data_IF_718521260501
#
_entry.id   IF_718521260501
#
_cell.length_a   1.000
_cell.length_b   1.000
_cell.length_c   1.000
_cell.angle_alpha   90.00
_cell.angle_beta   90.00
_cell.angle_gamma   90.00
#
_symmetry.space_group_name_H-M   'P 1'
#
loop_
_entity.id
_entity.type
_entity.pdbx_description
1 polymer ?
#
# COMPACT_ATOMS: atom_id res chain seq x y z
N UNK A 1 38.80 -34.84 -41.46
CA UNK A 1 37.75 -33.56 -41.48
C UNK A 1 37.11 -33.64 -40.08
N UNK A 2 37.30 -32.40 -39.49
CA UNK A 2 37.13 -32.15 -37.94
C UNK A 2 34.95 -31.95 -38.31
N UNK A 3 34.57 -32.75 -37.51
CA UNK A 3 33.19 -32.02 -37.03
C UNK A 3 33.59 -31.23 -35.67
N UNK A 4 32.68 -30.05 -36.04
CA UNK A 4 32.75 -29.02 -34.96
C UNK A 4 31.64 -29.49 -34.65
N UNK A 5 31.03 -29.75 -33.34
CA UNK A 5 29.90 -29.84 -32.32
C UNK A 5 29.39 -28.28 -32.04
N UNK A 6 28.36 -28.24 -32.26
CA UNK A 6 27.91 -26.92 -31.54
C UNK A 6 26.49 -27.37 -30.71
N UNK A 7 27.31 -27.12 -29.30
CA UNK A 7 26.42 -27.47 -28.12
C UNK A 7 25.78 -25.92 -27.85
N UNK A 8 24.66 -25.90 -27.90
CA UNK A 8 23.37 -24.72 -27.40
C UNK A 8 23.11 -25.03 -26.13
N UNK A 9 23.26 -24.03 -25.04
CA UNK A 9 23.24 -24.40 -23.98
C UNK A 9 21.61 -23.90 -23.81
N UNK A 10 20.75 -24.28 -23.63
CA UNK A 10 19.33 -23.43 -22.87
C UNK A 10 19.46 -23.42 -21.76
N UNK A 11 19.55 -22.75 -20.96
CA UNK A 11 18.98 -22.08 -19.68
C UNK A 11 17.79 -21.77 -19.63
N UNK A 12 16.95 -22.95 -18.45
CA UNK A 12 15.87 -22.97 -18.53
C UNK A 12 15.33 -21.62 -17.25
N UNK A 13 15.42 -20.53 -17.32
CA UNK A 13 15.01 -19.86 -15.99
C UNK A 13 13.25 -20.44 -16.13
N UNK A 14 12.94 -20.58 -14.87
CA UNK A 14 11.65 -20.99 -14.06
C UNK A 14 11.49 -19.01 -13.94
N UNK A 15 10.79 -18.41 -14.29
CA UNK A 15 10.61 -17.10 -14.25
C UNK A 15 9.43 -17.28 -13.47
N UNK A 16 9.29 -17.50 -12.05
CA UNK A 16 7.98 -16.84 -10.89
C UNK A 16 7.57 -15.70 -10.67
N UNK A 17 6.50 -15.40 -10.55
CA UNK A 17 6.29 -14.26 -10.31
C UNK A 17 7.00 -13.23 -9.09
N UNK A 18 7.25 -12.49 -9.19
CA UNK A 18 8.54 -11.49 -8.29
C UNK A 18 7.25 -11.13 -7.41
N UNK A 19 7.25 -10.89 -6.14
CA UNK A 19 6.46 -10.05 -5.30
C UNK A 19 7.31 -8.75 -4.93
N UNK A 20 6.15 -7.70 -5.16
CA UNK A 20 6.44 -6.60 -5.58
C UNK A 20 6.10 -5.83 -4.16
N UNK A 21 4.62 -5.56 -4.06
CA UNK A 21 4.46 -4.66 -2.74
C UNK A 21 3.18 -5.79 -2.39
N UNK A 22 3.39 -6.09 -0.70
CA UNK A 22 3.86 -5.45 0.39
C UNK A 22 5.50 -5.97 -0.41
N UNK A 23 6.64 -4.71 0.12
CA UNK A 23 8.12 -4.95 0.00
C UNK A 23 8.50 -5.87 1.12
N UNK A 24 9.29 -7.08 0.73
CA UNK A 24 10.00 -8.08 1.82
C UNK A 24 9.72 -7.69 3.34
N UNK A 25 9.54 -7.82 4.32
CA UNK A 25 9.65 -7.25 5.88
C UNK A 25 9.00 -5.91 5.78
N UNK A 26 8.48 -5.12 4.85
CA UNK A 26 7.80 -3.80 4.96
C UNK A 26 6.87 -3.89 6.80
N UNK A 27 7.20 -3.01 7.01
CA UNK A 27 6.33 -2.58 8.09
C UNK A 27 5.13 -1.47 7.98
N UNK A 28 4.25 -1.75 7.64
CA UNK A 28 2.96 -0.66 7.02
C UNK A 28 2.66 0.13 8.05
N UNK A 29 2.48 1.13 7.90
CA UNK A 29 1.52 2.15 8.54
C UNK A 29 -0.07 1.98 8.11
N UNK A 30 -0.42 1.25 7.41
CA UNK A 30 -2.10 0.99 6.97
C UNK A 30 -2.13 -0.47 6.91
N UNK A 31 -3.59 -0.67 6.72
CA UNK A 31 -4.46 -1.99 6.87
C UNK A 31 -5.39 -2.38 5.81
N UNK A 32 -5.29 -1.56 5.00
CA UNK A 32 -6.25 -1.72 3.29
C UNK A 32 -4.41 -1.61 2.27
N UNK A 33 -4.54 -3.17 2.52
CA UNK A 33 -3.13 -3.88 1.51
C UNK A 33 -3.57 -3.88 0.22
N UNK A 34 -2.15 -3.04 -0.37
CA UNK A 34 -2.31 -3.17 -1.99
C UNK A 34 -1.57 -4.64 -2.37
N UNK A 35 -2.04 -5.60 -2.84
CA UNK A 35 -0.84 -6.84 -3.26
C UNK A 35 -0.50 -6.46 -4.81
N UNK A 36 0.99 -6.13 -5.10
CA UNK A 36 1.24 -6.11 -6.49
C UNK A 36 1.95 -7.33 -6.76
N UNK A 37 2.13 -7.96 -7.51
CA UNK A 37 3.46 -8.97 -8.41
C UNK A 37 3.79 -8.71 -9.94
N UNK A 38 4.80 -9.03 -10.00
CA UNK A 38 4.92 -9.33 -11.48
C UNK A 38 4.05 -10.38 -12.41
N UNK A 39 3.79 -10.43 -13.78
CA UNK A 39 3.51 -11.60 -14.28
C UNK A 39 4.30 -12.16 -14.94
N UNK A 40 3.07 -13.76 -14.90
CA UNK A 40 4.16 -14.84 -15.55
C UNK A 40 3.66 -14.97 -16.73
N UNK A 41 4.70 -15.94 -17.98
CA UNK A 41 4.59 -16.03 -19.07
C UNK A 41 2.68 -16.94 -19.50
N UNK A 42 1.81 -16.84 -20.04
CA UNK A 42 0.38 -17.66 -20.32
C UNK A 42 -0.42 -17.74 -19.06
N UNK A 43 -0.20 -16.98 -17.89
CA UNK A 43 -0.82 -17.15 -16.68
C UNK A 43 -2.22 -15.70 -16.78
N UNK A 44 -3.62 -16.54 -16.96
CA UNK A 44 -4.49 -15.59 -17.56
C UNK A 44 -5.16 -14.90 -15.80
N UNK A 45 -4.54 -15.44 -14.57
CA UNK A 45 -5.08 -14.78 -13.40
C UNK A 45 -4.44 -15.07 -12.49
N UNK A 46 -4.35 -15.64 -11.18
CA UNK A 46 -3.31 -15.85 -10.39
C UNK A 46 -4.19 -15.90 -8.77
N UNK A 47 -4.12 -16.78 -8.04
CA UNK A 47 -4.19 -17.17 -6.90
C UNK A 47 -3.37 -16.34 -6.12
N UNK A 48 -4.20 -15.75 -4.91
CA UNK A 48 -3.30 -15.10 -3.88
C UNK A 48 -3.69 -15.41 -2.22
N UNK A 49 -2.63 -15.95 -1.83
CA UNK A 49 -3.43 -16.11 -0.52
C UNK A 49 -2.16 -15.43 0.50
N UNK A 50 -2.39 -14.97 1.50
CA UNK A 50 -1.77 -14.41 3.03
C UNK A 50 -2.29 -15.43 3.85
N UNK A 51 -1.27 -15.31 4.77
CA UNK A 51 -1.24 -16.11 6.02
C UNK A 51 -0.92 -15.62 7.17
N UNK A 52 -1.15 -15.46 8.62
CA UNK A 52 -1.19 -15.47 9.69
C UNK A 52 0.21 -16.09 10.22
N UNK A 53 0.42 -15.33 11.26
CA UNK A 53 1.66 -16.14 12.17
C UNK A 53 1.49 -17.62 12.66
N UNK A 54 0.15 -17.94 12.76
CA UNK A 54 -0.13 -19.11 13.11
C UNK A 54 -0.50 -20.18 11.85
N UNK A 55 0.45 -19.82 10.80
CA UNK A 55 0.00 -20.13 9.56
C UNK A 55 -1.58 -20.60 8.93
N UNK A 56 -2.76 -19.87 9.89
CA UNK A 56 -4.01 -19.65 9.18
C UNK A 56 -4.27 -18.90 8.35
N UNK A 57 -4.81 -19.78 7.16
CA UNK A 57 -5.18 -18.28 5.65
C UNK A 57 -6.23 -17.96 6.01
N UNK A 58 -5.98 -16.18 5.83
CA UNK A 58 -6.54 -15.12 6.03
C UNK A 58 -7.25 -14.66 4.87
N UNK A 59 -6.29 -14.41 3.36
CA UNK A 59 -6.79 -14.48 2.41
C UNK A 59 -6.86 -15.56 1.63
N UNK A 60 -7.56 -15.69 0.96
CA UNK A 60 -7.11 -16.65 -0.43
C UNK A 60 -8.39 -16.54 -1.49
N UNK A 61 -7.89 -15.91 -2.32
CA UNK A 61 -8.48 -15.44 -3.91
C UNK A 61 -8.48 -15.79 -4.84
N UNK A 62 -9.06 -15.49 -6.30
CA UNK A 62 -8.58 -15.93 -7.56
C UNK A 62 -8.62 -14.51 -8.22
N UNK A 63 -7.57 -13.54 -8.29
CA UNK A 63 -7.70 -12.56 -9.80
C UNK A 63 -7.07 -12.37 -10.71
N UNK A 64 -7.81 -12.16 -11.96
CA UNK A 64 -7.23 -11.83 -12.91
C UNK A 64 -6.09 -10.80 -13.33
N UNK A 65 -5.84 -9.97 -12.13
CA UNK A 65 -4.40 -8.87 -12.59
C UNK A 65 -3.74 -9.24 -12.10
N UNK A 66 -2.56 -8.77 -11.94
CA UNK A 66 -1.55 -8.50 -11.26
C UNK A 66 -1.43 -7.67 -10.14
N UNK A 67 -2.77 -6.65 -9.37
CA UNK A 67 -2.83 -6.22 -8.33
C UNK A 67 -3.98 -6.31 -7.72
N UNK A 68 -4.07 -6.37 -6.52
CA UNK A 68 -4.77 -6.37 -5.89
C UNK A 68 -4.91 -5.87 -4.37
N UNK A 69 -6.22 -4.79 -3.92
CA UNK A 69 -5.98 -4.26 -2.77
C UNK A 69 -7.43 -5.32 -2.04
N UNK A 70 -6.83 -5.45 -0.60
CA UNK A 70 -7.42 -5.39 0.18
C UNK A 70 -8.10 -4.20 1.36
N UNK A 71 -9.30 -4.80 1.51
CA UNK A 71 -9.44 -3.52 2.34
C UNK A 71 -10.75 -4.10 4.02
N UNK A 72 -10.28 -4.94 4.29
CA UNK A 72 -11.26 -5.83 5.31
C UNK A 72 -10.68 -7.41 5.90
N UNK A 73 -9.45 -7.97 5.71
CA UNK A 73 -9.23 -9.16 5.94
C UNK A 73 -7.99 -8.28 7.06
N UNK A 74 -6.99 -7.48 6.89
CA UNK A 74 -5.80 -7.38 7.78
C UNK A 74 -6.29 -6.30 8.84
N UNK A 75 -5.39 -6.60 10.20
CA UNK A 75 -6.08 -5.71 11.42
C UNK A 75 -4.43 -4.82 11.88
N UNK A 76 -4.48 -4.47 12.70
CA UNK A 76 -3.17 -3.53 13.35
C UNK A 76 -2.41 -4.60 13.98
N UNK A 77 -0.95 -4.21 14.01
CA UNK A 77 0.13 -5.15 14.99
C UNK A 77 -0.54 -6.45 14.84
N UNK A 78 -0.11 -6.96 13.34
CA UNK A 78 0.17 -8.18 13.29
C UNK A 78 1.20 -8.47 12.09
N UNK A 79 1.91 -9.72 11.89
CA UNK A 79 2.57 -10.33 10.90
C UNK A 79 1.63 -10.95 9.86
N UNK A 80 2.11 -11.23 8.79
CA UNK A 80 2.10 -11.57 7.43
C UNK A 80 2.84 -12.09 6.73
N UNK A 81 2.59 -13.15 5.80
CA UNK A 81 3.21 -13.86 4.87
C UNK A 81 2.15 -14.18 3.88
N UNK A 82 2.51 -13.96 2.31
CA UNK A 82 2.23 -14.06 1.45
C UNK A 82 2.63 -14.20 0.26
N UNK A 83 1.77 -15.07 -0.81
CA UNK A 83 2.38 -15.57 -2.11
C UNK A 83 1.11 -15.88 -3.26
N UNK A 84 1.93 -16.00 -4.38
CA UNK A 84 0.91 -16.09 -5.68
C UNK A 84 1.52 -17.31 -6.30
N UNK A 85 -0.01 -17.90 -7.11
CA UNK A 85 0.26 -18.99 -8.09
C UNK A 85 -0.35 -17.82 -9.42
N UNK A 86 0.36 -18.75 -10.54
CA UNK A 86 -0.87 -18.44 -12.19
C UNK A 86 -1.67 -19.28 -12.10
N UNK A 87 -2.53 -18.86 -12.44
CA UNK A 87 -3.59 -19.67 -13.13
C UNK A 87 -3.84 -19.62 -14.29
N UNK A 88 -4.06 -20.99 -15.29
CA UNK A 88 -3.87 -21.27 -16.94
C UNK A 88 -5.13 -21.16 -17.32
N UNK A 89 -5.18 -21.48 -18.77
CA UNK A 89 -6.67 -21.05 -19.54
C UNK A 89 -7.11 -23.02 -19.08
N UNK A 90 -6.15 -23.64 -19.35
CA UNK A 90 -6.62 -24.98 -19.19
C UNK A 90 -6.88 -25.61 -17.75
N UNK A 91 -7.36 -24.59 -16.79
CA UNK A 91 -7.93 -24.88 -15.73
C UNK A 91 -6.25 -25.27 -14.60
N UNK A 92 -5.45 -25.66 -15.06
CA UNK A 92 -4.36 -25.68 -14.09
C UNK A 92 -4.01 -24.58 -12.94
N UNK A 93 -3.36 -24.73 -12.13
CA UNK A 93 -2.53 -23.88 -11.59
C UNK A 93 -1.09 -24.54 -11.25
N UNK A 94 -0.05 -22.86 -11.58
CA UNK A 94 1.28 -23.26 -11.28
C UNK A 94 1.58 -23.25 -10.25
N UNK A 95 3.09 -23.57 -10.22
CA UNK A 95 3.87 -23.74 -8.64
C UNK A 95 3.68 -22.00 -8.02
N UNK A 96 3.62 -22.20 -6.30
CA UNK A 96 3.49 -20.94 -5.46
C UNK A 96 4.92 -20.55 -5.77
N UNK A 97 4.74 -18.73 -6.04
CA UNK A 97 6.06 -17.96 -5.93
C UNK A 97 6.84 -17.88 -4.51
N UNK A 98 7.98 -17.22 -4.28
CA UNK A 98 8.48 -17.74 -3.40
C UNK A 98 7.51 -16.85 -2.09
N UNK A 99 7.89 -16.88 -0.78
CA UNK A 99 6.76 -16.05 0.15
C UNK A 99 7.48 -14.65 0.24
N UNK A 100 7.00 -13.82 0.54
CA UNK A 100 6.99 -12.63 1.14
C UNK A 100 6.29 -12.12 2.10
N UNK A 101 7.05 -11.44 3.43
CA UNK A 101 6.37 -10.87 4.46
C UNK A 101 6.03 -10.11 4.82
N UNK A 102 5.38 -9.14 5.53
CA UNK A 102 5.22 -7.89 6.14
C UNK A 102 4.35 -7.84 7.40
N UNK A 103 4.52 -6.98 8.38
CA UNK A 103 3.60 -6.11 9.05
C UNK A 103 2.68 -5.02 9.31
N UNK A 104 2.02 -5.22 9.72
CA UNK A 104 1.25 -3.73 10.37
C UNK A 104 1.43 -3.56 11.53
N UNK A 105 1.74 -1.93 11.36
CA UNK A 105 2.22 -1.19 12.74
C UNK A 105 1.50 -1.30 13.71
N UNK A 106 1.24 -0.07 14.73
CA UNK A 106 0.30 0.14 15.43
C UNK A 106 -0.77 1.36 14.97
N UNK A 107 -1.95 1.58 15.04
CA UNK A 107 -2.85 2.33 15.16
C UNK A 107 -2.22 3.65 16.00
N UNK A 108 -2.12 4.41 15.46
CA UNK A 108 -1.95 6.03 16.83
C UNK A 108 -2.94 6.03 17.04
N UNK A 109 -2.51 6.25 18.82
CA UNK A 109 -3.70 6.45 19.79
C UNK A 109 -4.65 7.54 19.47
N UNK A 110 -5.94 7.65 20.49
CA UNK A 110 -6.93 8.40 20.66
C UNK A 110 -7.62 8.08 18.69
N UNK A 111 -7.06 7.46 17.91
CA UNK A 111 -7.76 8.09 16.54
C UNK A 111 -9.38 7.39 16.25
N UNK A 112 -9.64 6.34 16.93
CA UNK A 112 -10.91 5.54 16.72
C UNK A 112 -12.02 6.31 16.97
N UNK A 113 -12.49 7.34 15.82
CA UNK A 113 -13.88 7.97 16.69
C UNK A 113 -15.39 7.02 16.99
N UNK A 114 -15.77 7.67 18.51
CA UNK A 114 -17.06 7.17 18.53
C UNK A 114 -18.09 7.49 17.56
N UNK A 115 -18.17 6.89 16.20
CA UNK A 115 -19.35 7.71 15.50
C UNK A 115 -21.08 6.86 15.33
N UNK A 116 -21.73 8.42 15.54
CA UNK A 116 -22.94 7.63 15.87
C UNK A 116 -23.77 7.82 14.62
N UNK A 117 -23.94 7.01 13.82
CA UNK A 117 -24.78 6.89 12.52
C UNK A 117 -26.49 6.84 12.68
N UNK A 118 -27.03 7.74 12.28
CA UNK A 118 -28.18 8.21 12.34
C UNK A 118 -29.50 7.62 11.30
N UNK A 119 -28.41 7.90 10.25
CA UNK A 119 -29.21 6.99 8.72
C UNK A 119 -27.44 6.47 7.64
N UNK A 120 -27.00 5.30 7.48
CA UNK A 120 -26.08 5.24 7.19
C UNK A 120 -26.44 4.97 5.43
N UNK A 121 -27.31 5.07 4.66
CA UNK A 121 -28.08 5.28 3.11
C UNK A 121 -27.49 6.53 2.67
N UNK A 122 -27.06 7.85 3.63
CA UNK A 122 -26.86 9.05 3.31
C UNK A 122 -25.74 9.47 3.19
N UNK A 123 -24.71 8.10 3.69
CA UNK A 123 -23.31 8.75 3.73
C UNK A 123 -22.47 8.47 2.21
N UNK A 124 -21.75 9.17 2.15
CA UNK A 124 -20.60 9.09 1.05
C UNK A 124 -20.03 8.22 1.14
N UNK A 125 -19.99 7.23 0.24
CA UNK A 125 -18.67 5.77 0.09
C UNK A 125 -17.65 6.28 0.41
N UNK A 126 -16.38 5.81 0.71
CA UNK A 126 -15.14 6.12 0.77
C UNK A 126 -14.35 6.01 1.80
N UNK A 127 -13.64 6.83 2.32
CA UNK A 127 -12.47 6.83 3.54
C UNK A 127 -12.36 9.01 3.74
N UNK A 128 -11.98 8.76 4.89
CA UNK A 128 -12.09 10.31 5.74
C UNK A 128 -10.48 10.34 6.06
N UNK A 129 -9.65 11.02 5.27
CA UNK A 129 -8.74 11.97 5.96
C UNK A 129 -8.70 13.34 7.01
N UNK A 130 -7.80 13.31 7.87
CA UNK A 130 -8.25 14.47 8.65
C UNK A 130 -6.77 14.45 9.27
N UNK A 131 -6.04 15.71 10.08
CA UNK A 131 -4.98 15.62 10.85
C UNK A 131 -5.66 15.99 11.84
N UNK A 132 -5.03 15.58 13.05
CA UNK A 132 -4.57 15.75 14.17
C UNK A 132 -3.73 16.24 15.34
N UNK A 133 -4.26 17.35 15.83
CA UNK A 133 -2.99 18.51 16.56
C UNK A 133 -2.81 18.02 18.03
N UNK A 134 -3.75 17.50 18.59
CA UNK A 134 -3.90 17.45 19.92
C UNK A 134 -4.80 16.55 20.13
N UNK A 135 -4.50 15.57 21.52
CA UNK A 135 -3.43 15.63 22.63
C UNK A 135 -2.45 14.93 21.50
N UNK A 136 -2.11 14.63 20.54
CA UNK A 136 -1.15 13.84 20.17
C UNK A 136 -1.39 14.56 18.04
N UNK A 137 0.03 14.61 17.84
CA UNK A 137 0.08 15.28 16.35
C UNK A 137 -0.13 13.69 15.43
N UNK A 138 -0.53 13.46 14.41
CA UNK A 138 -0.96 12.83 13.56
C UNK A 138 -1.94 12.81 12.39
N UNK A 139 -1.40 12.39 11.26
CA UNK A 139 -2.77 12.30 9.79
C UNK A 139 -3.04 10.68 9.83
N UNK A 140 -4.50 10.87 9.96
CA UNK A 140 -5.26 9.55 9.92
C UNK A 140 -6.19 9.69 8.78
N UNK A 141 -6.56 8.26 8.54
CA UNK A 141 -7.30 8.16 7.64
C UNK A 141 -8.34 7.17 8.61
N UNK A 142 -9.22 7.23 8.41
CA UNK A 142 -10.77 6.27 9.24
C UNK A 142 -11.49 6.31 8.10
N UNK A 143 -12.57 5.00 8.63
CA UNK A 143 -13.49 4.49 7.52
C UNK A 143 -14.60 5.24 7.91
N UNK A 144 -16.14 4.89 7.52
CA UNK A 144 -17.03 5.44 8.08
C UNK A 144 -17.66 5.14 9.45
N UNK A 145 -16.95 4.11 9.67
CA UNK A 145 -17.61 3.50 11.10
C UNK A 145 -16.63 4.08 12.43
N UNK A 146 -15.70 4.95 11.62
CA UNK A 146 -14.59 5.76 12.45
C UNK A 146 -13.53 4.68 12.96
N UNK A 147 -13.73 3.47 12.16
CA UNK A 147 -12.05 2.84 12.41
C UNK A 147 -11.09 2.86 11.43
N UNK A 148 -9.39 3.21 12.27
CA UNK A 148 -8.21 3.65 11.90
C UNK A 148 -7.81 2.81 10.53
N UNK A 149 -7.64 3.41 9.51
CA UNK A 149 -7.33 2.54 7.75
C UNK A 149 -5.76 2.97 7.61
N UNK A 150 -5.45 3.69 7.98
CA UNK A 150 -3.65 4.36 8.08
C UNK A 150 -3.76 5.53 8.48
N UNK A 151 -2.13 5.98 9.04
CA UNK A 151 -1.53 6.54 9.69
C UNK A 151 -0.43 7.17 9.44
N UNK A 152 -0.02 8.53 9.46
CA UNK A 152 1.23 8.80 9.43
C UNK A 152 1.81 10.10 10.65
N UNK A 153 2.36 10.15 11.53
CA UNK A 153 3.39 11.29 12.25
C UNK A 153 4.03 12.11 11.42
N UNK A 154 3.92 12.40 10.24
CA UNK A 154 5.66 12.93 9.88
C UNK A 154 5.18 14.11 9.02
N UNK A 155 3.99 14.69 8.95
CA UNK A 155 3.19 15.74 8.52
C UNK A 155 1.70 16.39 8.93
N UNK A 156 1.80 17.56 8.64
CA UNK A 156 -0.12 18.05 8.40
C UNK A 156 -0.34 18.22 6.69
N UNK A 157 -1.10 17.25 6.91
CA UNK A 157 -1.64 17.16 5.43
C UNK A 157 -3.12 17.64 5.13
N UNK A 158 -3.21 19.15 4.19
CA UNK A 158 -4.03 19.79 3.68
C UNK A 158 -4.52 19.46 2.53
N UNK A 159 -3.81 19.14 1.84
CA UNK A 159 -4.16 18.47 0.01
C UNK A 159 -3.48 17.03 -0.29
N UNK A 160 -4.51 16.78 -1.26
CA UNK A 160 -4.06 15.40 -2.16
C UNK A 160 -4.71 15.37 -3.49
N UNK A 161 -3.83 14.73 -4.26
CA UNK A 161 -4.38 14.63 -5.40
C UNK A 161 -4.90 13.06 -6.03
N UNK A 162 -4.66 13.24 -7.32
CA UNK A 162 -5.74 11.61 -8.30
C UNK A 162 -4.62 10.49 -8.02
N UNK A 163 -3.73 11.01 -7.88
CA UNK A 163 -2.23 9.84 -7.90
C UNK A 163 -1.84 9.03 -6.39
N UNK A 164 -2.71 10.24 -5.49
CA UNK A 164 -2.03 9.73 -3.97
C UNK A 164 -0.83 10.04 -3.56
N UNK A 165 -0.36 11.57 -3.90
CA UNK A 165 0.36 12.30 -3.22
C UNK A 165 -0.22 13.44 -2.53
N UNK A 166 0.28 13.20 -1.51
CA UNK A 166 -0.11 14.15 0.03
C UNK A 166 0.89 15.09 -0.06
N UNK A 167 -0.18 16.54 0.28
CA UNK A 167 1.04 17.83 0.14
C UNK A 167 0.12 18.38 1.67
N UNK A 168 1.75 18.94 2.37
CA UNK A 168 1.18 19.46 3.81
C UNK A 168 2.72 20.17 3.99
N UNK A 169 2.26 20.55 5.47
CA UNK A 169 3.54 21.09 6.66
C UNK A 169 4.03 19.80 7.31
N UNK A 170 5.80 19.84 6.78
CA UNK A 170 6.63 19.01 7.18
C UNK A 170 7.25 19.30 8.76
N UNK A 171 7.80 18.83 9.35
CA UNK A 171 8.73 19.15 10.72
C UNK A 171 9.39 20.49 10.25
N UNK A 172 9.55 21.72 11.32
CA UNK A 172 10.13 22.58 11.13
C UNK A 172 9.48 23.41 9.93
N UNK A 173 7.94 23.81 9.25
CA UNK A 173 7.44 24.57 9.19
C UNK A 173 7.66 24.18 7.39
N UNK A 174 8.45 23.18 7.37
CA UNK A 174 8.61 23.62 5.25
C UNK A 174 7.40 22.55 4.76
N UNK A 175 6.88 23.25 3.28
CA UNK A 175 6.37 22.77 2.75
C UNK A 175 6.83 21.26 2.38
N UNK A 176 5.75 20.15 1.97
CA UNK A 176 6.31 19.15 1.44
C UNK A 176 5.38 18.36 0.69
N UNK A 177 5.92 17.19 -0.28
CA UNK A 177 5.52 16.43 -0.82
C UNK A 177 5.75 15.11 -0.66
N UNK A 178 4.67 14.15 -0.06
CA UNK A 178 4.66 12.65 0.20
C UNK A 178 4.05 11.75 -0.48
N UNK A 179 4.24 10.12 -0.47
CA UNK A 179 3.49 9.57 -1.09
C UNK A 179 2.59 8.85 0.23
N UNK A 180 1.70 7.77 0.18
CA UNK A 180 0.92 6.91 1.12
C UNK A 180 2.07 6.08 2.15
N UNK A 181 3.20 5.66 1.43
CA UNK A 181 4.02 4.84 2.43
C UNK A 181 4.98 6.22 3.09
N UNK A 182 4.78 7.28 3.35
CA UNK A 182 5.43 8.60 3.97
C UNK A 182 7.11 8.63 3.18
N UNK A 183 7.09 7.94 1.89
CA UNK A 183 8.24 8.35 1.10
C UNK A 183 7.90 10.37 0.82
N UNK A 184 9.11 10.86 1.07
CA UNK A 184 9.28 12.51 0.77
C UNK A 184 9.49 12.54 -0.40
N UNK A 185 8.67 12.99 -1.75
CA UNK A 185 9.10 13.07 -3.00
C UNK A 185 9.81 14.52 -2.88
N UNK A 186 9.52 15.52 -2.41
CA UNK A 186 9.55 16.98 -2.45
C UNK A 186 9.81 17.50 -0.56
N UNK A 187 10.21 18.29 -0.55
CA UNK A 187 10.54 19.32 0.87
C UNK A 187 10.96 20.50 -0.04
N UNK A 188 10.31 22.18 0.64
CA UNK A 188 10.64 23.57 0.56
C UNK A 188 11.92 23.91 0.63
N UNK A 189 12.73 24.54 0.39
CA UNK A 189 14.20 24.77 1.08
C UNK A 189 14.10 25.15 2.48
N UNK A 190 14.96 24.59 3.34
CA UNK A 190 15.49 25.60 4.75
C UNK A 190 15.31 27.63 4.66
N UNK A 191 14.32 27.99 5.47
CA UNK A 191 14.07 29.18 5.28
C UNK A 191 13.17 30.02 4.13
N UNK A 192 12.63 28.83 4.00
CA UNK A 192 10.82 29.39 3.16
C UNK A 192 9.87 28.62 3.86
N UNK A 193 9.61 28.35 5.10
CA UNK A 193 8.79 28.27 5.70
C UNK A 193 7.47 28.41 5.24
N UNK A 194 6.44 27.92 5.24
CA UNK A 194 5.28 28.20 4.43
C UNK A 194 4.29 27.79 5.73
N UNK A 195 3.34 28.78 5.54
CA UNK A 195 2.01 28.55 6.22
C UNK A 195 1.22 27.57 5.82
N UNK A 196 0.94 26.68 6.70
CA UNK A 196 0.02 25.24 7.08
C UNK A 196 -1.47 24.81 6.55
N UNK A 197 -2.13 26.49 6.30
CA UNK A 197 -3.28 26.12 6.10
C UNK A 197 -3.37 25.66 4.45
N UNK A 198 -2.85 25.61 3.42
CA UNK A 198 -2.73 25.35 2.12
C UNK A 198 -1.64 24.70 1.65
N UNK A 199 -1.10 23.90 1.22
CA UNK A 199 0.23 23.57 0.69
C UNK A 199 -0.62 22.18 -0.46
N UNK A 200 -0.69 22.81 -1.91
CA UNK A 200 -0.16 22.04 -3.07
C UNK A 200 0.49 22.46 -4.01
N UNK A 201 0.72 21.51 -4.81
CA UNK A 201 1.06 21.25 -6.70
C UNK A 201 0.40 22.54 -7.33
N UNK A 202 1.04 23.80 -8.09
CA UNK A 202 -0.12 24.57 -9.18
C UNK A 202 0.43 23.95 -10.21
N UNK A 203 -0.57 23.92 -11.67
CA UNK A 203 -0.70 23.47 -12.84
C UNK A 203 0.61 24.20 -13.38
N UNK A 204 1.56 24.86 -12.94
CA UNK A 204 2.70 25.25 -13.94
C UNK A 204 3.95 24.59 -13.13
N UNK A 205 3.50 23.76 -11.87
CA UNK A 205 4.54 23.14 -11.51
C UNK A 205 5.39 23.57 -9.70
N UNK A 206 5.48 24.66 -10.13
CA UNK A 206 5.21 25.13 -8.31
C UNK A 206 4.24 24.64 -7.81
N UNK A 207 4.93 25.64 -6.28
CA UNK A 207 4.44 24.95 -4.83
C UNK A 207 3.57 26.66 -4.40
N UNK A 208 2.36 26.08 -3.76
CA UNK A 208 1.31 27.12 -3.12
C UNK A 208 1.56 26.90 -2.06
#
# INVERSE_FOLDING_TARGET
MLKKFFTLLLIFSLSRAELLIPENGAVLNFIHILFQWEQEPDAIGYNLQALDQYPEVVLDIENSTTTYIDDSTFIWNKSYIWRVRPLYLNGSKGEWSAISSFATGEPLPYSSLNVHLYNDDLIQEGLMMFTQFAPDFGVRVIDKFGSQIWNSQYSYINHWNNFGQLYGMMGGGQGGKITFYNQILWISPEGTEVDGHEIKQIPNGNYM
#
